data_IF_665712161634
#
_entry.id   IF_665712161634
#
_cell.length_a   1.000
_cell.length_b   1.000
_cell.length_c   1.000
_cell.angle_alpha   90.00
_cell.angle_beta   90.00
_cell.angle_gamma   90.00
#
_symmetry.space_group_name_H-M   'P 1'
#
loop_
_entity.id
_entity.type
_entity.pdbx_description
1 polymer ?
#
# COMPACT_ATOMS: atom_id res chain seq x y z
N UNK A 1 11.57 6.34 -15.02
CA UNK A 1 11.15 7.04 -13.28
C UNK A 1 11.65 5.88 -12.66
N UNK A 2 12.81 5.99 -12.00
CA UNK A 2 13.31 4.42 -11.24
C UNK A 2 12.57 4.52 -9.78
N UNK A 3 11.38 3.62 -9.90
CA UNK A 3 10.97 3.32 -8.48
C UNK A 3 11.63 3.02 -7.22
N UNK A 4 11.76 2.97 -6.12
CA UNK A 4 12.11 2.56 -5.38
C UNK A 4 12.42 1.00 -4.76
N UNK A 5 13.38 -0.03 -5.34
CA UNK A 5 13.01 -1.57 -5.58
C UNK A 5 12.35 -1.66 -3.99
N UNK A 6 12.62 -1.35 -3.11
CA UNK A 6 11.72 -1.59 -1.71
C UNK A 6 10.83 -0.42 -1.45
N UNK A 7 10.17 -1.03 -0.80
CA UNK A 7 8.78 0.23 0.41
C UNK A 7 9.78 0.84 1.63
N UNK A 8 9.54 1.97 1.75
CA UNK A 8 10.08 2.73 3.20
C UNK A 8 9.89 1.69 4.22
N UNK A 9 10.55 1.59 5.19
CA UNK A 9 10.08 1.26 6.73
C UNK A 9 8.77 1.75 6.95
N UNK A 10 8.38 2.82 7.16
CA UNK A 10 7.33 3.70 7.32
C UNK A 10 5.94 3.19 6.38
N UNK A 11 6.06 3.24 5.22
CA UNK A 11 5.47 2.79 4.24
C UNK A 11 4.57 1.41 4.50
N UNK A 12 5.85 0.54 5.10
CA UNK A 12 5.96 -1.01 5.19
C UNK A 12 4.40 -1.26 6.71
N UNK A 13 4.96 -0.33 7.44
CA UNK A 13 4.67 -0.23 8.97
C UNK A 13 3.43 0.32 8.94
N UNK A 14 3.10 1.40 8.38
CA UNK A 14 1.90 1.79 7.88
C UNK A 14 0.81 0.66 7.22
N UNK A 15 1.09 0.45 6.52
CA UNK A 15 -0.05 -0.65 5.80
C UNK A 15 0.18 -2.32 6.60
N UNK A 16 0.96 -2.08 7.50
CA UNK A 16 0.20 -3.79 8.34
C UNK A 16 -0.47 -2.50 8.98
N UNK A 17 -0.35 -1.87 9.64
CA UNK A 17 -1.21 -0.58 10.94
C UNK A 17 -2.38 -0.66 10.53
N UNK A 18 -2.74 -0.27 9.16
CA UNK A 18 -4.16 0.01 8.86
C UNK A 18 -4.35 -1.34 8.40
N UNK A 19 -4.16 -2.39 8.10
CA UNK A 19 -4.69 -3.35 7.54
C UNK A 19 -5.06 -4.51 8.45
N UNK A 20 -4.16 -4.66 10.35
CA UNK A 20 -4.38 -5.07 11.33
C UNK A 20 -5.82 -3.78 11.71
N UNK A 21 -6.21 -2.79 11.93
CA UNK A 21 -7.25 -2.03 12.54
C UNK A 21 -8.28 -2.05 11.45
N UNK A 22 -8.20 -1.59 9.99
CA UNK A 22 -9.36 -1.50 9.50
C UNK A 22 -8.86 -1.92 8.12
N UNK A 23 -8.54 -3.33 8.19
CA UNK A 23 -8.30 -3.98 6.89
C UNK A 23 -8.19 -3.19 5.50
N UNK A 24 -8.41 -3.49 4.23
CA UNK A 24 -7.88 -3.12 2.96
C UNK A 24 -8.40 -2.06 2.69
N UNK A 25 -9.67 -1.64 3.06
CA UNK A 25 -10.69 -0.85 2.54
C UNK A 25 -10.12 0.77 3.03
N UNK A 26 -9.54 1.59 1.34
CA UNK A 26 -8.70 2.85 1.64
C UNK A 26 -9.35 3.88 2.02
N UNK A 27 -11.08 4.11 2.20
CA UNK A 27 -11.60 4.91 2.79
C UNK A 27 -11.31 5.33 4.81
N UNK A 28 -11.54 3.90 5.00
CA UNK A 28 -11.03 3.46 6.42
C UNK A 28 -9.19 3.38 6.79
N UNK A 29 -8.85 2.75 5.63
CA UNK A 29 -6.82 2.71 5.73
C UNK A 29 -6.52 4.17 5.77
N UNK A 30 -6.43 4.66 4.91
CA UNK A 30 -5.76 5.91 4.29
C UNK A 30 -5.71 7.27 5.69
N UNK A 31 -7.01 7.36 6.90
CA UNK A 31 -7.18 8.16 7.74
C UNK A 31 -5.84 7.53 8.60
N UNK A 32 -5.93 6.43 8.57
CA UNK A 32 -5.41 6.18 10.10
C UNK A 32 -3.40 5.99 9.66
N UNK A 33 -3.02 6.25 8.24
CA UNK A 33 -1.78 6.05 8.17
C UNK A 33 -1.19 7.51 8.15
N UNK A 34 -2.02 8.69 7.63
CA UNK A 34 -2.00 10.03 6.61
C UNK A 34 -0.80 10.96 7.53
N UNK A 35 -0.91 10.84 8.77
CA UNK A 35 0.43 11.03 9.70
C UNK A 35 1.84 10.74 9.85
N UNK A 36 2.15 9.38 9.01
CA UNK A 36 2.67 8.55 9.30
C UNK A 36 3.63 8.57 7.62
N UNK A 37 3.07 9.00 6.67
CA UNK A 37 3.66 8.93 5.85
C UNK A 37 3.61 10.73 4.97
N UNK A 38 5.26 10.28 3.95
CA UNK A 38 4.96 11.63 3.23
C UNK A 38 4.00 11.64 1.98
N UNK A 39 3.57 13.12 1.78
CA UNK A 39 2.75 13.05 0.24
C UNK A 39 3.05 11.56 -0.10
N UNK A 40 4.19 11.58 -0.96
CA UNK A 40 4.56 10.80 -1.69
C UNK A 40 4.01 9.52 -1.40
N UNK A 41 4.62 9.34 -0.12
CA UNK A 41 4.03 7.56 0.32
C UNK A 41 2.79 7.49 0.54
N UNK A 42 2.09 8.71 1.00
CA UNK A 42 0.79 8.77 0.98
C UNK A 42 -0.44 8.19 -0.36
N UNK A 43 0.11 9.24 -1.31
CA UNK A 43 -0.07 8.68 -2.81
C UNK A 43 0.04 7.49 -3.66
N UNK A 44 1.03 6.72 -2.89
CA UNK A 44 1.27 5.04 -2.79
C UNK A 44 0.47 4.33 -2.18
N UNK A 45 0.36 4.70 -1.04
CA UNK A 45 -0.28 3.47 -0.03
C UNK A 45 -1.72 4.00 -0.91
N UNK A 46 -1.99 4.91 -0.98
CA UNK A 46 -3.36 5.09 -1.63
C UNK A 46 -3.79 4.22 -2.85
N UNK A 47 -3.07 4.40 -3.99
CA UNK A 47 -2.91 3.70 -5.14
C UNK A 47 -2.71 1.87 -4.73
N UNK A 48 -1.98 1.59 -3.90
CA UNK A 48 -1.86 0.52 -3.32
C UNK A 48 -3.29 -0.19 -2.79
N UNK A 49 -3.86 -0.03 -1.75
CA UNK A 49 -4.58 -0.27 -1.26
C UNK A 49 -5.72 -0.01 -1.64
N UNK A 50 -6.03 0.65 -2.93
CA UNK A 50 -7.34 0.70 -3.98
C UNK A 50 -7.60 -0.39 -4.63
N UNK A 51 -5.88 -0.28 -5.06
CA UNK A 51 -5.64 -1.62 -6.67
C UNK A 51 -6.34 -3.05 -5.54
N UNK A 52 -5.07 -3.17 -4.33
CA UNK A 52 -5.37 -4.07 -3.22
C UNK A 52 -7.01 -4.30 -2.73
N UNK A 53 -7.95 -3.34 -2.67
CA UNK A 53 -9.46 -3.18 -2.20
C UNK A 53 -10.50 -3.45 -3.58
N UNK A 54 -9.99 -3.32 -4.83
CA UNK A 54 -10.24 -3.87 -5.99
C UNK A 54 -10.18 -4.96 -6.91
N UNK A 55 -9.50 -5.54 -6.19
CA UNK A 55 -8.64 -7.09 -6.79
C UNK A 55 -9.29 -8.32 -5.73
N UNK A 56 -9.81 -7.88 -4.38
CA UNK A 56 -10.12 -8.65 -3.55
C UNK A 56 -8.67 -9.09 -2.78
N UNK A 57 -7.76 -8.68 -2.81
CA UNK A 57 -6.58 -8.86 -2.53
C UNK A 57 -6.39 -8.80 -1.14
N UNK A 58 -5.29 -9.66 -0.19
CA UNK A 58 -5.10 -9.18 1.28
C UNK A 58 -3.61 -9.27 1.06
N UNK A 59 -3.16 -8.80 2.26
CA UNK A 59 -1.59 -9.14 2.32
C UNK A 59 -1.22 -8.86 4.47
N UNK A 60 -0.23 -9.46 4.53
CA UNK A 60 0.34 -9.36 5.86
C UNK A 60 1.72 -9.99 5.71
N UNK A 61 2.26 -10.73 6.23
CA UNK A 61 3.85 -11.50 5.78
C UNK A 61 4.16 -11.22 4.50
N UNK A 62 3.14 -10.98 3.78
CA UNK A 62 3.16 -11.31 2.31
C UNK A 62 3.02 -10.15 1.30
N UNK A 63 3.88 -8.93 2.05
CA UNK A 63 3.09 -7.85 1.61
C UNK A 63 4.30 -7.62 0.63
N UNK A 64 5.55 -7.70 0.70
CA UNK A 64 6.58 -7.58 -0.71
C UNK A 64 5.92 -7.86 -2.04
N UNK A 65 5.40 -8.98 -1.80
CA UNK A 65 4.80 -9.90 -3.00
C UNK A 65 3.90 -9.00 -3.54
N UNK A 66 2.73 -9.00 -2.25
CA UNK A 66 1.32 -8.66 -3.14
C UNK A 66 1.70 -6.75 -3.65
N UNK A 67 2.52 -6.69 -3.35
CA UNK A 67 3.36 -4.73 -4.06
C UNK A 67 4.32 -5.19 -4.67
N UNK A 68 5.15 -6.07 -5.35
CA UNK A 68 5.25 -6.88 -6.60
C UNK A 68 4.53 -6.84 -7.44
N UNK A 69 3.40 -7.59 -7.45
CA UNK A 69 2.16 -7.31 -8.14
C UNK A 69 1.83 -6.37 -8.93
N UNK A 70 1.15 -5.13 -7.89
CA UNK A 70 0.56 -4.17 -7.99
C UNK A 70 2.00 -3.24 -8.98
N UNK A 71 3.22 -3.16 -8.86
CA UNK A 71 3.47 -2.70 -9.44
C UNK A 71 3.84 -3.13 -10.96
N UNK A 72 4.09 -4.32 -10.89
CA UNK A 72 3.97 -4.86 -12.72
C UNK A 72 2.93 -4.89 -13.32
N UNK A 73 1.49 -4.75 -12.46
CA UNK A 73 0.16 -4.65 -13.14
C UNK A 73 0.39 -2.60 -13.82
N UNK A 74 0.86 -1.97 -13.02
CA UNK A 74 0.92 -0.48 -13.59
C UNK A 74 2.00 -0.66 -14.71
N UNK A 75 3.04 -1.54 -14.87
CA UNK A 75 3.98 -1.37 -15.79
C UNK A 75 3.22 -1.49 -17.26
N UNK A 76 2.30 -1.81 -17.29
CA UNK A 76 1.63 -2.93 -18.12
C UNK A 76 0.30 -2.15 -18.78
N UNK A 77 0.23 -0.58 -18.54
CA UNK A 77 -0.38 0.35 -18.70
C UNK A 77 0.34 1.09 -19.80
#
# INVERSE_FOLDING_TARGET
MTYPSRLSSNLQDALHFAAKHEGFNPENAMPLIEEELTEKEYQLANEFLTWVHSNNKTYGWNLLEVYAEFHQQQSSQ
#
